data_IF_334851195416
#
_entry.id   IF_334851195416
#
_cell.length_a   1.000
_cell.length_b   1.000
_cell.length_c   1.000
_cell.angle_alpha   90.00
_cell.angle_beta   90.00
_cell.angle_gamma   90.00
#
_symmetry.space_group_name_H-M   'P 1'
#
loop_
_entity.id
_entity.type
_entity.pdbx_description
1 polymer ?
#
# COMPACT_ATOMS: atom_id res chain seq x y z
N UNK A 1 -1.03 14.00 11.04
CA UNK A 1 0.00 13.33 11.76
C UNK A 1 0.64 12.01 11.51
N UNK A 2 0.73 11.28 10.84
CA UNK A 2 1.37 10.34 10.26
C UNK A 2 2.67 10.91 9.38
N UNK A 3 2.01 12.32 8.41
CA UNK A 3 2.98 12.66 7.42
C UNK A 3 3.62 13.38 8.06
N UNK A 4 3.40 14.18 9.60
CA UNK A 4 4.67 14.82 9.66
C UNK A 4 5.92 14.24 9.85
N UNK A 5 7.12 15.00 9.70
CA UNK A 5 8.00 14.48 10.18
C UNK A 5 8.72 14.80 11.63
N UNK A 6 9.18 13.51 12.11
CA UNK A 6 9.83 12.71 13.44
C UNK A 6 10.17 14.39 13.84
N UNK A 7 10.95 15.26 13.58
CA UNK A 7 11.21 16.29 14.40
C UNK A 7 9.85 17.16 15.10
N UNK A 8 8.74 17.06 14.71
CA UNK A 8 7.70 17.84 15.05
C UNK A 8 7.32 16.68 16.52
N UNK A 9 7.68 15.49 16.59
CA UNK A 9 7.40 14.98 18.00
C UNK A 9 7.62 15.30 18.91
N UNK A 10 7.03 15.88 20.25
CA UNK A 10 7.43 16.53 21.26
C UNK A 10 6.98 15.83 22.16
N UNK A 11 7.73 15.74 23.30
CA UNK A 11 7.26 14.92 24.51
C UNK A 11 6.03 15.13 24.94
N UNK A 12 5.22 16.31 24.46
CA UNK A 12 3.57 16.78 24.93
C UNK A 12 2.93 16.00 23.90
N UNK A 13 3.20 15.87 22.91
CA UNK A 13 2.48 14.78 21.31
C UNK A 13 3.23 13.10 22.32
N UNK A 14 3.85 13.04 22.87
CA UNK A 14 4.10 11.35 23.11
C UNK A 14 2.97 11.10 24.05
N UNK A 15 2.62 12.12 25.45
CA UNK A 15 1.75 11.74 25.97
C UNK A 15 0.61 12.03 25.84
N UNK A 16 0.47 12.64 24.52
CA UNK A 16 -1.09 12.66 24.02
C UNK A 16 -1.61 11.31 23.60
N UNK A 17 -0.53 11.04 22.74
CA UNK A 17 -0.59 9.46 22.25
C UNK A 17 -0.70 8.72 23.32
N UNK A 18 -0.05 8.12 24.20
CA UNK A 18 0.15 6.89 25.19
C UNK A 18 -1.36 6.97 25.55
N UNK A 19 -2.04 8.29 26.43
CA UNK A 19 -3.57 8.84 26.70
C UNK A 19 -4.90 7.98 25.70
N UNK A 20 -4.49 8.26 24.11
CA UNK A 20 -5.30 7.71 23.45
C UNK A 20 -4.99 6.07 23.54
N UNK A 21 -4.04 5.70 22.89
CA UNK A 21 -3.43 4.49 23.03
C UNK A 21 -3.97 3.30 24.27
N UNK A 22 -3.46 4.03 25.50
CA UNK A 22 -4.21 3.15 26.99
C UNK A 22 -5.64 4.24 27.08
N UNK A 23 -6.20 4.38 26.43
CA UNK A 23 -7.72 5.04 26.87
C UNK A 23 -7.82 5.49 27.99
N UNK A 24 -6.89 6.09 28.24
CA UNK A 24 -7.03 7.51 29.79
C UNK A 24 -8.12 8.28 29.20
N UNK A 25 -9.13 8.27 28.34
CA UNK A 25 -9.67 9.78 27.97
C UNK A 25 -10.75 8.57 27.23
N UNK A 26 -12.44 8.37 27.39
CA UNK A 26 -13.27 8.14 27.13
C UNK A 26 -12.78 7.37 25.61
N UNK A 27 -14.04 6.39 25.24
CA UNK A 27 -13.92 5.42 24.42
C UNK A 27 -13.35 5.71 22.38
N UNK A 28 -12.17 5.30 22.43
CA UNK A 28 -11.40 5.72 21.47
C UNK A 28 -11.31 4.60 20.65
N UNK A 29 -11.55 4.91 19.06
CA UNK A 29 -11.78 4.19 18.12
C UNK A 29 -10.85 3.31 17.56
N UNK A 30 -10.46 2.13 17.85
CA UNK A 30 -9.61 1.11 17.47
C UNK A 30 -8.61 1.68 16.58
N UNK A 31 -9.30 2.28 14.91
CA UNK A 31 -8.48 2.63 14.08
C UNK A 31 -7.30 3.92 15.00
N UNK A 32 -7.87 4.74 15.65
CA UNK A 32 -6.95 5.76 16.68
C UNK A 32 -5.94 5.17 17.48
N UNK A 33 -6.44 4.42 18.25
CA UNK A 33 -5.60 3.59 18.81
C UNK A 33 -3.82 2.73 18.39
N UNK A 34 -4.36 2.50 17.13
CA UNK A 34 -3.48 1.40 16.60
C UNK A 34 -2.47 2.71 16.09
N UNK A 35 -3.13 3.54 15.18
CA UNK A 35 -2.04 4.78 14.62
C UNK A 35 -1.43 5.31 15.81
N UNK A 36 -2.50 5.76 17.09
CA UNK A 36 -1.20 6.09 18.27
C UNK A 36 0.18 5.20 18.44
N UNK A 37 -0.37 4.17 18.65
CA UNK A 37 0.65 3.28 18.80
C UNK A 37 2.02 2.81 17.59
N UNK A 38 1.65 3.40 16.65
CA UNK A 38 2.36 3.46 14.88
C UNK A 38 3.00 4.34 15.28
N UNK A 39 2.86 5.85 15.96
CA UNK A 39 3.14 6.91 15.89
C UNK A 39 4.20 6.92 16.84
N UNK A 40 3.83 6.10 18.13
CA UNK A 40 4.85 6.29 19.46
C UNK A 40 5.92 5.57 18.91
N UNK A 41 6.12 4.30 17.83
CA UNK A 41 6.75 3.54 17.92
C UNK A 41 7.76 4.42 17.22
N UNK A 42 7.48 5.06 15.92
CA UNK A 42 8.29 5.82 15.12
C UNK A 42 8.59 7.32 15.89
N UNK A 43 8.42 7.80 17.11
CA UNK A 43 8.58 8.99 17.54
C UNK A 43 9.47 8.86 18.38
N UNK A 44 10.96 8.91 17.73
CA UNK A 44 12.20 8.63 19.01
C UNK A 44 11.59 7.21 20.54
N UNK A 45 11.36 6.30 19.80
CA UNK A 45 11.21 4.89 20.86
C UNK A 45 12.09 5.10 22.14
N UNK A 46 11.37 5.03 23.42
CA UNK A 46 12.86 4.27 24.63
C UNK A 46 12.30 3.00 24.72
N UNK A 47 13.15 2.63 25.35
CA UNK A 47 13.16 1.57 25.91
C UNK A 47 12.03 1.43 26.99
N UNK A 48 11.58 2.47 27.85
CA UNK A 48 10.04 2.86 28.05
C UNK A 48 8.92 2.65 27.79
N UNK A 49 8.54 3.07 26.19
CA UNK A 49 7.80 3.40 25.74
C UNK A 49 7.54 2.23 25.09
N UNK A 50 8.16 1.25 24.91
CA UNK A 50 8.03 -0.04 24.04
C UNK A 50 7.59 -0.98 24.67
N UNK A 51 8.31 -0.78 26.22
CA UNK A 51 8.03 -1.97 27.16
C UNK A 51 6.62 -1.65 27.66
N UNK A 52 6.04 -0.23 27.93
CA UNK A 52 4.40 -0.07 28.12
C UNK A 52 3.43 -0.88 26.63
N UNK A 53 4.03 -0.43 25.57
CA UNK A 53 3.12 -1.05 24.46
C UNK A 53 3.09 -2.83 24.93
N UNK A 54 4.36 -3.36 24.79
CA UNK A 54 4.49 -4.80 24.82
C UNK A 54 3.49 -5.38 26.54
N UNK A 55 3.46 -4.73 27.60
CA UNK A 55 2.56 -4.87 28.69
C UNK A 55 1.53 -5.00 28.05
N UNK A 56 1.08 -3.81 27.47
CA UNK A 56 -0.30 -3.45 27.01
C UNK A 56 -1.37 -5.11 26.21
N UNK A 57 -0.20 -5.34 25.54
CA UNK A 57 -0.77 -6.69 24.47
C UNK A 57 -1.13 -7.72 25.71
N UNK A 58 -1.01 -7.80 26.65
CA UNK A 58 -1.12 -8.65 27.65
C UNK A 58 -3.29 -9.21 27.98
N UNK A 59 -3.50 -7.52 27.55
CA UNK A 59 -4.87 -7.52 27.75
C UNK A 59 -5.57 -7.78 26.92
N UNK A 60 -5.89 -8.99 26.57
CA UNK A 60 -6.68 -9.74 25.64
C UNK A 60 -8.76 -9.03 25.31
N UNK A 61 -8.59 -8.11 25.88
CA UNK A 61 -9.76 -7.22 25.89
C UNK A 61 -10.15 -6.94 24.00
N UNK A 62 -9.10 -6.77 23.84
CA UNK A 62 -9.57 -6.02 21.89
C UNK A 62 -8.55 -7.45 21.23
N UNK A 63 -8.80 -8.72 21.24
CA UNK A 63 -7.34 -9.48 20.64
C UNK A 63 -7.29 -8.75 19.19
N UNK A 64 -7.96 -8.33 18.46
CA UNK A 64 -7.25 -8.01 17.36
C UNK A 64 -6.69 -6.68 17.16
N UNK A 65 -6.77 -5.84 18.10
CA UNK A 65 -6.07 -4.63 17.93
C UNK A 65 -4.36 -5.15 18.90
N UNK A 66 -4.97 -6.01 19.40
CA UNK A 66 -3.40 -6.08 20.18
C UNK A 66 -2.51 -7.04 18.77
N UNK A 67 -2.93 -8.21 18.58
CA UNK A 67 -2.55 -8.54 17.13
C UNK A 67 -1.74 -7.71 16.12
N UNK A 68 -2.44 -6.43 15.76
CA UNK A 68 -2.50 -5.71 14.73
C UNK A 68 -1.32 -4.58 15.42
N UNK A 69 -1.35 -4.43 16.29
CA UNK A 69 -0.40 -3.59 17.05
C UNK A 69 1.07 -4.46 17.05
N UNK A 70 1.17 -5.69 17.48
CA UNK A 70 2.08 -6.35 17.43
C UNK A 70 2.75 -6.48 16.19
N UNK A 71 2.06 -7.06 15.23
CA UNK A 71 2.01 -7.14 13.61
C UNK A 71 2.97 -5.74 13.38
N UNK A 72 2.49 -4.68 14.01
CA UNK A 72 3.35 -3.15 13.15
C UNK A 72 5.00 -3.50 14.09
N UNK A 73 4.70 -3.68 15.36
CA UNK A 73 6.00 -3.79 16.21
C UNK A 73 7.02 -4.03 15.58
N UNK A 74 6.78 -5.82 14.71
CA UNK A 74 7.90 -6.33 14.02
C UNK A 74 8.28 -5.80 12.87
N UNK A 75 7.22 -4.82 11.92
CA UNK A 75 7.48 -4.47 10.92
C UNK A 75 8.44 -2.84 11.15
N UNK A 76 8.16 -2.19 12.23
CA UNK A 76 9.12 -1.12 12.57
C UNK A 76 10.42 -1.71 12.92
N UNK A 77 10.54 -2.94 13.88
CA UNK A 77 11.68 -3.41 13.83
C UNK A 77 12.67 -3.81 12.45
N UNK A 78 11.81 -3.94 11.34
CA UNK A 78 12.26 -4.10 10.42
C UNK A 78 13.00 -2.82 9.51
N UNK A 79 12.62 -2.13 9.79
CA UNK A 79 12.57 -0.59 8.87
C UNK A 79 13.50 0.13 9.55
N UNK A 80 13.30 -0.07 11.22
CA UNK A 80 14.50 0.89 12.59
C UNK A 80 15.11 0.14 13.12
N UNK A 81 16.38 0.78 13.00
CA UNK A 81 17.81 -0.21 13.64
C UNK A 81 17.03 0.11 15.29
N UNK A 82 16.77 1.18 15.98
CA UNK A 82 16.95 2.18 16.91
C UNK A 82 15.90 1.26 17.91
N UNK A 83 14.46 1.10 17.44
CA UNK A 83 13.22 -0.09 17.68
C UNK A 83 13.90 -1.24 17.27
N UNK A 84 14.58 -2.00 16.24
CA UNK A 84 15.20 -3.13 16.87
C UNK A 84 16.01 -3.61 17.88
N UNK A 85 16.73 -2.30 18.21
CA UNK A 85 17.71 -2.75 19.47
C UNK A 85 17.02 -2.32 20.71
N UNK A 86 16.51 -1.64 21.08
CA UNK A 86 15.33 -1.27 21.97
C UNK A 86 14.33 -2.83 22.56
N UNK A 87 13.34 -3.60 21.54
CA UNK A 87 12.98 -4.28 21.65
C UNK A 87 13.73 -5.47 21.81
N UNK A 88 14.81 -5.92 21.32
CA UNK A 88 15.86 -6.85 22.01
C UNK A 88 16.26 -6.52 22.82
N UNK A 89 16.46 -5.69 23.70
CA UNK A 89 17.08 -5.12 25.15
C UNK A 89 15.71 -5.54 26.06
N UNK A 90 15.07 -5.11 25.35
CA UNK A 90 13.61 -5.93 26.76
C UNK A 90 13.29 -7.01 26.37
N UNK A 91 13.28 -8.11 25.40
CA UNK A 91 13.15 -9.34 25.38
C UNK A 91 13.70 -10.28 25.95
N UNK A 92 14.82 -9.52 26.19
CA UNK A 92 15.96 -10.50 26.92
C UNK A 92 15.33 -10.57 28.91
N UNK A 93 14.34 -9.29 28.90
CA UNK A 93 13.78 -9.41 30.18
C UNK A 93 12.42 -10.60 29.84
N UNK A 94 12.70 -11.69 30.66
CA UNK A 94 11.18 -12.72 30.74
C UNK A 94 10.18 -12.18 31.30
N UNK A 95 9.98 -11.15 31.51
CA UNK A 95 8.77 -10.12 32.07
C UNK A 95 8.10 -9.64 31.01
N UNK A 96 8.57 -9.21 29.96
CA UNK A 96 8.20 -8.98 28.83
C UNK A 96 8.58 -10.03 27.56
N UNK A 97 9.31 -10.29 27.19
CA UNK A 97 9.79 -11.44 26.53
C UNK A 97 8.98 -13.29 26.83
N UNK A 98 8.20 -12.69 26.91
CA UNK A 98 6.97 -14.22 26.67
C UNK A 98 6.19 -14.38 26.29
N UNK A 99 5.40 -15.66 25.86
CA UNK A 99 4.34 -16.11 25.18
C UNK A 99 3.18 -15.39 25.75
N UNK A 100 2.91 -15.17 26.66
CA UNK A 100 2.14 -14.63 27.13
C UNK A 100 1.57 -13.12 26.50
N UNK A 101 2.95 -12.34 26.28
CA UNK A 101 2.14 -10.90 25.86
C UNK A 101 2.20 -11.12 24.51
N UNK A 102 3.94 -11.71 23.74
CA UNK A 102 3.40 -12.19 22.55
C UNK A 102 2.90 -13.29 21.58
N UNK A 103 2.03 -13.96 22.17
CA UNK A 103 1.37 -14.82 21.61
C UNK A 103 -0.62 -14.53 20.96
N UNK A 104 -0.24 -13.52 20.22
CA UNK A 104 -1.80 -13.11 19.87
C UNK A 104 -2.90 -13.98 19.41
N UNK A 105 -4.11 -14.50 19.51
CA UNK A 105 -5.28 -14.67 18.83
C UNK A 105 -5.87 -14.03 17.51
N UNK A 106 -5.75 -13.28 17.84
CA UNK A 106 -6.20 -11.97 16.73
C UNK A 106 -6.02 -12.34 15.03
N UNK A 107 -6.97 -12.35 14.51
CA UNK A 107 -6.63 -12.51 12.80
C UNK A 107 -6.51 -11.37 11.87
N UNK A 108 -5.95 -10.16 12.70
CA UNK A 108 -5.54 -9.33 12.24
C UNK A 108 -3.84 -9.10 11.72
N UNK A 109 -3.19 -8.27 10.59
CA UNK A 109 -2.51 -8.66 10.47
C UNK A 109 -1.79 -7.60 9.15
N UNK A 110 0.20 -7.51 9.80
CA UNK A 110 0.26 -6.00 8.53
C UNK A 110 1.64 -7.03 8.27
N UNK A 111 2.15 -6.96 7.05
CA UNK A 111 3.82 -7.33 6.53
C UNK A 111 4.37 -5.68 5.72
N UNK A 112 5.10 -5.94 5.66
CA UNK A 112 5.55 -4.83 4.45
C UNK A 112 7.26 -5.94 4.04
N UNK A 113 7.21 -5.84 2.71
CA UNK A 113 7.85 -7.16 2.23
C UNK A 113 9.05 -5.80 0.73
N UNK A 114 10.20 -6.76 0.18
CA UNK A 114 10.40 -5.62 -0.59
C UNK A 114 9.87 -6.16 -2.45
N UNK A 115 9.54 -4.97 -2.90
CA UNK A 115 9.04 -5.48 -4.06
C UNK A 115 10.08 -5.52 -5.26
N UNK A 116 10.91 -4.92 -5.11
CA UNK A 116 11.77 -4.54 -5.97
C UNK A 116 13.06 -3.71 -5.91
N UNK A 117 14.77 -4.43 -5.64
CA UNK A 117 15.54 -4.19 -4.88
C UNK A 117 16.65 -3.08 -6.46
N UNK A 118 17.01 -2.01 -6.50
CA UNK A 118 18.00 -1.34 -7.18
C UNK A 118 19.42 -1.11 -6.47
N UNK A 119 20.48 -0.71 -7.28
CA UNK A 119 21.35 -0.14 -6.88
C UNK A 119 20.94 1.45 -6.10
N UNK A 120 20.23 1.67 -6.98
CA UNK A 120 19.93 3.70 -6.07
C UNK A 120 18.70 3.61 -5.35
N UNK A 121 17.49 2.92 -5.88
CA UNK A 121 16.07 2.52 -4.63
C UNK A 121 15.89 0.85 -4.64
N UNK A 122 15.39 1.26 -3.57
CA UNK A 122 14.37 0.01 -2.80
C UNK A 122 13.22 0.39 -2.58
N UNK A 123 12.49 -0.46 -3.58
CA UNK A 123 10.86 -0.26 -3.47
C UNK A 123 10.09 -1.31 -2.85
N UNK A 124 9.01 -1.22 -1.77
CA UNK A 124 8.55 -1.50 -0.99
C UNK A 124 6.99 -2.15 -1.13
N UNK A 125 6.40 -2.74 -0.63
CA UNK A 125 4.80 -2.93 -0.74
C UNK A 125 4.36 -3.48 1.09
N UNK A 126 3.82 -3.02 1.43
CA UNK A 126 2.80 -3.11 3.14
C UNK A 126 1.84 -3.03 2.72
N UNK A 127 1.40 -4.61 3.44
CA UNK A 127 -0.57 -4.34 3.40
C UNK A 127 -0.82 -4.94 5.24
N UNK A 128 -1.58 -3.81 5.70
CA UNK A 128 -2.39 -3.77 6.64
C UNK A 128 -3.74 -4.45 6.22
N UNK A 129 -4.34 -5.47 7.15
CA UNK A 129 -5.26 -6.20 7.43
C UNK A 129 -6.06 -6.06 8.92
N UNK A 130 -6.76 -5.15 9.23
CA UNK A 130 -7.54 -5.00 10.89
C UNK A 130 -8.81 -5.73 10.40
N UNK A 131 -9.26 -6.99 11.11
CA UNK A 131 -10.28 -6.96 11.32
C UNK A 131 -11.24 -7.37 12.80
N UNK A 132 -12.56 -7.30 12.73
CA UNK A 132 -12.94 -7.25 13.85
C UNK A 132 -13.08 -8.66 14.69
N UNK A 133 -13.45 -8.68 15.97
CA UNK A 133 -13.91 -9.95 16.71
C UNK A 133 -14.51 -10.64 15.87
N UNK A 134 -15.59 -10.20 15.43
CA UNK A 134 -16.40 -11.47 14.86
C UNK A 134 -15.77 -12.06 13.44
N UNK A 135 -14.81 -11.99 13.21
CA UNK A 135 -13.85 -12.29 11.94
C UNK A 135 -14.18 -11.55 10.42
N UNK A 136 -14.85 -10.29 10.59
CA UNK A 136 -15.10 -9.46 9.37
C UNK A 136 -13.93 -8.62 8.84
N UNK A 137 -13.90 -7.96 7.76
CA UNK A 137 -13.44 -7.07 7.55
C UNK A 137 -13.37 -5.77 7.81
N UNK A 138 -12.97 -5.17 8.61
CA UNK A 138 -12.76 -3.33 9.09
C UNK A 138 -11.95 -2.87 8.33
N UNK A 139 -10.76 -3.08 8.04
CA UNK A 139 -9.77 -2.33 7.53
C UNK A 139 -8.40 -2.77 6.62
N UNK A 140 -8.31 -2.37 5.26
CA UNK A 140 -7.28 -2.90 4.72
C UNK A 140 -6.42 -1.87 4.04
N UNK A 141 -5.34 -2.15 3.65
CA UNK A 141 -4.50 -0.82 3.08
C UNK A 141 -3.27 -1.36 2.51
N UNK A 142 -3.08 -1.12 1.35
CA UNK A 142 -2.00 -1.59 0.42
C UNK A 142 -0.72 -0.08 0.22
N UNK A 143 -0.12 -0.16 0.20
CA UNK A 143 0.86 0.75 0.62
C UNK A 143 1.98 0.26 0.03
N UNK A 144 2.47 0.96 -0.96
CA UNK A 144 3.48 1.42 -2.00
C UNK A 144 4.76 2.61 -1.52
N UNK A 145 5.78 2.36 -1.12
CA UNK A 145 6.74 2.98 -0.76
C UNK A 145 7.74 2.77 -1.66
N UNK A 146 8.64 3.89 -1.93
CA UNK A 146 10.24 3.80 -2.19
C UNK A 146 11.19 4.36 -1.60
N UNK A 147 12.41 3.97 -1.03
CA UNK A 147 13.22 4.51 -0.49
C UNK A 147 14.88 4.70 -1.09
N UNK A 148 15.46 5.86 -1.10
CA UNK A 148 16.43 6.19 -2.31
C UNK A 148 17.38 7.70 -1.79
N UNK A 149 18.36 7.27 -1.69
CA UNK A 149 19.21 8.10 -1.25
C UNK A 149 18.76 8.77 0.42
N UNK A 150 18.74 8.00 1.00
CA UNK A 150 18.17 7.82 2.24
C UNK A 150 16.79 8.78 2.44
N UNK A 151 15.78 8.98 1.14
CA UNK A 151 14.69 9.60 1.40
C UNK A 151 13.49 8.67 1.29
N UNK A 152 12.33 8.36 1.91
CA UNK A 152 11.30 7.96 1.49
C UNK A 152 10.40 8.57 1.11
N UNK A 153 9.60 8.10 -0.68
CA UNK A 153 8.91 8.67 -0.77
C UNK A 153 7.87 7.47 -0.81
N UNK A 154 6.08 7.91 -0.54
CA UNK A 154 5.27 7.32 -0.27
C UNK A 154 4.50 7.26 -1.97
N UNK A 155 4.48 6.55 -2.89
CA UNK A 155 3.95 6.52 -4.26
C UNK A 155 2.58 6.16 -4.42
N UNK A 156 1.70 5.19 -3.52
CA UNK A 156 0.92 4.77 -3.60
C UNK A 156 0.25 4.37 -2.43
N UNK A 157 -1.10 4.60 -1.91
CA UNK A 157 -1.37 4.28 -0.38
C UNK A 157 -2.87 4.23 -1.02
N UNK A 158 -3.57 2.65 -0.90
CA UNK A 158 -4.90 2.75 -1.27
C UNK A 158 -5.37 1.91 0.01
N UNK A 159 -7.00 2.13 0.54
CA UNK A 159 -7.16 1.40 1.68
C UNK A 159 -8.66 1.12 1.24
N UNK A 160 -9.55 0.34 2.10
CA UNK A 160 -11.06 0.09 2.01
C UNK A 160 -10.91 -0.33 3.25
N UNK A 161 -12.15 0.71 3.85
CA UNK A 161 -13.01 0.38 4.94
C UNK A 161 -14.70 0.18 4.97
N UNK A 162 -14.47 -0.40 6.25
CA UNK A 162 -16.19 -0.92 6.33
C UNK A 162 -16.77 -0.63 7.56
N UNK A 163 -17.83 0.14 7.96
CA UNK A 163 -18.01 0.94 8.92
C UNK A 163 -19.78 0.64 9.16
N UNK A 164 -20.28 0.01 10.59
CA UNK A 164 -21.76 -0.07 10.50
C UNK A 164 -21.76 -1.91 10.42
N UNK A 165 -21.03 -2.79 9.82
CA UNK A 165 -21.29 -4.07 9.78
C UNK A 165 -20.80 -4.51 11.10
N UNK A 166 -22.00 -4.67 11.86
CA UNK A 166 -22.14 -5.66 12.62
C UNK A 166 -22.87 -7.05 12.89
N UNK A 167 -22.40 -8.00 13.44
CA UNK A 167 -23.42 -9.44 13.23
C UNK A 167 -24.31 -9.32 14.60
N UNK A 168 -24.23 -8.79 15.57
CA UNK A 168 -24.74 -8.70 16.45
C UNK A 168 -25.20 -7.74 17.01
N UNK A 169 -26.54 -7.85 17.94
CA UNK A 169 -27.04 -6.98 18.64
C UNK A 169 -26.70 -5.87 19.39
N UNK A 170 -25.53 -6.26 19.77
CA UNK A 170 -24.43 -5.48 20.86
C UNK A 170 -24.11 -4.85 19.92
N UNK A 171 -23.06 -5.29 18.90
CA UNK A 171 -22.51 -4.54 18.17
C UNK A 171 -22.80 -3.03 17.28
N UNK A 172 -24.29 -3.27 17.16
CA UNK A 172 -25.50 -1.76 16.22
C UNK A 172 -25.67 -1.09 17.88
N UNK A 173 -25.87 -1.80 19.06
CA UNK A 173 -25.90 -0.67 19.82
C UNK A 173 -24.95 -0.03 20.44
N UNK A 174 -23.32 -0.45 20.07
CA UNK A 174 -22.40 0.00 20.32
C UNK A 174 -22.27 1.58 18.96
N UNK A 175 -22.06 1.06 18.32
CA UNK A 175 -22.41 2.23 16.84
C UNK A 175 -23.61 1.99 15.82
N UNK A 176 -24.16 3.00 16.21
CA UNK A 176 -25.80 3.26 15.46
C UNK A 176 -25.07 3.90 13.94
N UNK A 177 -24.26 3.81 13.06
CA UNK A 177 -23.44 4.07 12.29
C UNK A 177 -24.36 3.42 10.96
N UNK A 178 -24.76 4.02 10.14
CA UNK A 178 -25.50 3.32 8.78
C UNK A 178 -24.08 2.78 8.15
N UNK A 179 -24.62 1.60 7.78
CA UNK A 179 -23.85 0.36 6.64
C UNK A 179 -23.37 1.45 5.82
N UNK A 180 -21.81 1.09 5.85
CA UNK A 180 -20.65 1.97 5.07
C UNK A 180 -19.69 1.66 4.45
N UNK A 181 -19.30 1.60 2.87
CA UNK A 181 -17.88 0.94 2.79
C UNK A 181 -17.34 2.20 1.50
N UNK A 182 -15.71 2.09 1.93
CA UNK A 182 -15.63 2.89 0.70
C UNK A 182 -13.88 2.68 0.82
N UNK A 183 -13.42 3.62 -0.14
CA UNK A 183 -11.99 3.34 -0.39
C UNK A 183 -11.44 5.13 -0.03
N UNK A 184 -10.57 4.72 0.63
CA UNK A 184 -9.69 6.38 0.62
C UNK A 184 -8.00 6.01 -0.84
N UNK A 185 -7.76 6.81 -1.22
CA UNK A 185 -6.68 7.10 -2.10
C UNK A 185 -5.65 8.08 -1.47
N UNK A 186 -4.17 8.03 -1.81
CA UNK A 186 -3.11 8.54 -1.26
C UNK A 186 -2.28 8.28 -2.66
N UNK A 187 -2.07 9.15 -3.56
CA UNK A 187 -0.81 9.71 -4.62
C UNK A 187 -0.07 10.41 -4.31
N UNK A 188 1.37 9.71 -4.56
CA UNK A 188 2.72 10.57 -4.21
C UNK A 188 2.70 11.56 -3.25
N UNK A 189 1.89 11.08 -1.96
CA UNK A 189 2.06 12.16 -0.83
C UNK A 189 0.70 12.94 -0.45
N UNK A 190 0.01 13.02 -1.42
CA UNK A 190 -1.42 13.26 -2.08
C UNK A 190 -2.37 12.75 -1.79
N UNK A 191 -3.62 13.03 -0.82
CA UNK A 191 -4.73 12.15 -0.67
C UNK A 191 -5.87 12.74 -0.82
N UNK A 192 -6.66 11.90 -1.77
CA UNK A 192 -7.56 12.11 -2.66
C UNK A 192 -9.09 11.94 -1.97
N UNK A 193 -10.04 12.42 -2.22
CA UNK A 193 -11.60 12.79 -1.96
C UNK A 193 -11.83 10.83 -1.52
N UNK A 194 -11.69 10.35 -0.33
CA UNK A 194 -12.58 9.31 -0.23
C UNK A 194 -13.71 8.87 -0.65
N UNK A 195 -13.92 8.12 -1.45
CA UNK A 195 -14.97 7.29 -2.48
C UNK A 195 -15.91 6.54 -1.49
N UNK A 196 -17.09 6.69 -1.30
CA UNK A 196 -18.20 5.91 -1.03
C UNK A 196 -19.02 5.06 -1.67
N UNK A 197 -18.62 3.58 -1.44
CA UNK A 197 -19.51 2.71 -2.16
C UNK A 197 -21.24 2.58 -1.83
N UNK A 198 -21.28 2.53 -0.65
CA UNK A 198 -22.20 2.98 -0.75
C UNK A 198 -22.93 3.60 0.98
N UNK A 199 -23.94 3.82 1.37
CA UNK A 199 -24.48 4.32 2.53
C UNK A 199 -26.05 3.87 2.67
N UNK A 200 -25.66 3.23 3.95
CA UNK A 200 -27.49 2.30 4.14
C UNK A 200 -27.23 0.94 3.92
N UNK A 201 -28.18 0.52 4.28
CA UNK A 201 -28.74 -1.27 4.21
C UNK A 201 -29.57 -1.15 2.37
N UNK A 202 -29.98 -0.31 2.21
CA UNK A 202 -30.97 0.07 0.96
C UNK A 202 -30.12 -0.14 0.01
N UNK A 203 -29.13 0.95 0.07
CA UNK A 203 -28.41 1.01 -0.98
C UNK A 203 -27.28 0.06 -1.71
N UNK A 204 -26.80 -0.77 -0.38
CA UNK A 204 -26.29 -1.99 -0.34
C UNK A 204 -27.27 -2.93 -0.86
N UNK A 205 -27.86 -3.35 -0.46
CA UNK A 205 -28.95 -4.27 -1.18
C UNK A 205 -29.56 -4.00 -2.30
N UNK A 206 -29.74 -2.61 -2.73
CA UNK A 206 -29.69 -2.42 -4.01
C UNK A 206 -28.46 -3.25 -5.19
N UNK A 207 -27.17 -2.43 -4.50
CA UNK A 207 -25.81 -3.08 -5.20
C UNK A 207 -26.13 -4.67 -5.04
N UNK A 208 -26.26 -5.01 -4.29
CA UNK A 208 -26.33 -6.62 -4.51
C UNK A 208 -26.93 -6.95 -5.26
N UNK A 209 -28.86 -7.02 -5.40
CA UNK A 209 -29.60 -7.32 -6.36
C UNK A 209 -29.76 -6.99 -7.38
N UNK A 210 -28.93 -5.69 -8.12
CA UNK A 210 -29.10 -5.35 -9.49
C UNK A 210 -27.54 -6.13 -9.62
N UNK A 211 -26.95 -6.80 -9.21
CA UNK A 211 -25.52 -7.26 -9.76
C UNK A 211 -24.82 -6.46 -10.39
N UNK A 212 -24.84 -5.11 -9.83
CA UNK A 212 -24.14 -3.83 -10.33
C UNK A 212 -22.30 -4.24 -9.86
N UNK A 213 -22.17 -5.27 -8.95
CA UNK A 213 -20.60 -5.10 -8.83
C UNK A 213 -19.88 -6.52 -9.65
N UNK A 214 -21.05 -7.26 -10.22
CA UNK A 214 -20.60 -8.23 -11.58
C UNK A 214 -19.56 -7.11 -12.03
N UNK A 215 -20.11 -6.45 -12.64
CA UNK A 215 -19.40 -5.52 -13.96
C UNK A 215 -18.13 -4.53 -13.59
N UNK A 216 -16.47 -4.86 -14.11
CA UNK A 216 -15.50 -3.85 -13.30
C UNK A 216 -15.99 -2.54 -13.45
N UNK A 217 -16.35 -1.80 -12.47
CA UNK A 217 -16.27 -0.72 -12.22
C UNK A 217 -14.98 0.29 -12.06
N UNK A 218 -15.01 1.29 -12.88
CA UNK A 218 -13.94 2.18 -12.58
C UNK A 218 -13.95 3.50 -11.46
N UNK A 219 -12.87 3.17 -10.57
CA UNK A 219 -12.82 3.62 -9.51
C UNK A 219 -11.97 5.34 -9.93
N UNK A 220 -10.67 5.22 -10.32
CA UNK A 220 -9.67 6.00 -10.30
C UNK A 220 -9.39 6.14 -11.96
N UNK A 221 -9.38 6.90 -12.52
CA UNK A 221 -9.05 6.87 -13.99
C UNK A 221 -8.00 8.41 -14.33
N UNK A 222 -6.81 8.58 -14.25
CA UNK A 222 -5.79 9.68 -14.21
C UNK A 222 -4.72 9.96 -14.85
N UNK A 223 -4.32 11.15 -15.05
CA UNK A 223 -3.06 10.79 -15.67
C UNK A 223 -2.09 11.99 -14.87
N UNK A 224 -0.95 11.49 -14.04
CA UNK A 224 -0.02 12.51 -13.17
C UNK A 224 1.20 12.86 -13.92
N UNK A 225 1.55 13.93 -14.12
CA UNK A 225 2.70 14.92 -14.25
C UNK A 225 3.65 14.64 -13.21
N UNK A 226 4.10 13.77 -12.87
CA UNK A 226 4.96 13.08 -12.21
C UNK A 226 6.70 14.46 -11.69
N UNK A 227 7.06 14.05 -12.82
CA UNK A 227 8.26 14.77 -13.02
C UNK A 227 8.21 15.97 -13.91
N UNK A 228 8.57 17.27 -13.71
CA UNK A 228 8.43 18.23 -14.93
C UNK A 228 9.50 19.02 -14.41
N UNK A 229 10.98 18.75 -15.11
CA UNK A 229 11.97 19.90 -14.80
C UNK A 229 12.76 20.00 -16.07
N UNK A 230 12.94 21.77 -16.56
CA UNK A 230 13.41 22.26 -17.27
C UNK A 230 14.73 22.92 -16.74
N UNK A 231 15.68 22.85 -17.13
CA UNK A 231 17.47 23.22 -16.89
C UNK A 231 17.70 23.79 -17.74
N UNK A 232 18.15 25.35 -18.30
CA UNK A 232 19.04 25.73 -19.05
C UNK A 232 20.66 26.14 -18.62
N UNK A 233 21.49 25.50 -18.62
CA UNK A 233 23.23 25.55 -18.02
C UNK A 233 23.44 26.17 -19.20
N UNK A 234 24.18 27.68 -18.83
CA UNK A 234 25.57 27.58 -19.68
C UNK A 234 26.91 27.23 -19.09
N UNK A 235 27.33 26.65 -19.80
CA UNK A 235 28.73 25.71 -20.03
C UNK A 235 29.83 27.03 -20.02
N UNK A 236 30.84 26.68 -19.37
CA UNK A 236 32.71 27.93 -19.56
C UNK A 236 32.93 28.04 -20.70
N UNK A 237 32.66 27.60 -21.56
CA UNK A 237 32.38 27.62 -22.94
C UNK A 237 31.64 28.51 -23.64
N UNK A 238 30.41 29.66 -22.41
CA UNK A 238 29.60 30.08 -23.79
C UNK A 238 28.43 29.58 -24.14
N UNK A 239 28.53 28.29 -24.47
CA UNK A 239 27.59 27.37 -25.10
C UNK A 239 25.92 27.54 -24.02
N UNK A 240 25.16 26.97 -24.66
CA UNK A 240 23.57 26.84 -23.65
C UNK A 240 23.28 25.71 -24.06
N UNK A 241 23.03 24.50 -23.17
CA UNK A 241 22.89 23.86 -22.66
C UNK A 241 20.96 23.42 -22.09
N UNK A 242 19.89 22.86 -23.23
CA UNK A 242 18.70 22.87 -22.63
C UNK A 242 18.38 21.50 -22.36
N UNK A 243 18.32 21.36 -20.82
CA UNK A 243 17.90 20.11 -20.55
C UNK A 243 16.36 19.99 -19.80
N UNK A 244 15.56 19.35 -20.82
CA UNK A 244 14.14 19.49 -20.20
C UNK A 244 14.11 17.36 -19.60
N UNK A 245 13.20 17.28 -18.56
CA UNK A 245 12.82 16.09 -18.54
C UNK A 245 11.25 16.21 -17.83
N UNK A 246 10.24 15.39 -18.31
CA UNK A 246 8.86 15.14 -18.56
C UNK A 246 9.15 13.89 -17.79
N UNK A 247 8.57 13.51 -16.41
CA UNK A 247 7.58 12.07 -16.35
C UNK A 247 5.96 12.04 -16.19
N UNK A 248 5.49 10.97 -16.91
CA UNK A 248 3.75 10.82 -16.21
C UNK A 248 3.56 9.43 -16.20
N UNK A 249 2.75 9.70 -15.14
CA UNK A 249 1.82 8.22 -14.61
C UNK A 249 0.81 8.24 -14.76
N UNK A 250 0.19 7.53 -15.48
CA UNK A 250 -1.46 6.91 -15.85
C UNK A 250 -1.91 5.77 -14.81
N UNK A 251 -2.63 5.87 -14.35
CA UNK A 251 -3.67 5.29 -13.55
C UNK A 251 -4.71 4.88 -13.29
N UNK A 252 -5.39 3.63 -14.05
CA UNK A 252 -6.65 2.92 -14.27
C UNK A 252 -6.78 2.10 -13.04
N UNK A 253 -7.40 2.66 -12.07
CA UNK A 253 -8.00 1.61 -10.96
C UNK A 253 -9.71 1.32 -11.09
N UNK A 254 -9.86 -0.36 -11.14
CA UNK A 254 -10.73 -0.93 -11.45
C UNK A 254 -11.17 -1.86 -10.29
N UNK A 255 -12.25 -2.13 -10.00
CA UNK A 255 -13.20 -3.45 -9.03
C UNK A 255 -14.38 -3.82 -9.87
N UNK A 256 -14.44 -4.65 -9.42
CA UNK A 256 -15.57 -5.77 -9.49
C UNK A 256 -15.74 -6.52 -8.01
N UNK A 257 -17.14 -6.64 -7.88
CA UNK A 257 -17.37 -7.84 -6.45
C UNK A 257 -18.70 -8.77 -6.79
N UNK A 258 -18.14 -9.95 -7.13
CA UNK A 258 -19.86 -10.99 -7.47
C UNK A 258 -19.77 -11.88 -5.63
N UNK A 259 -20.85 -11.25 -5.17
CA UNK A 259 -21.26 -12.11 -4.29
C UNK A 259 -22.26 -12.78 -4.28
N UNK A 260 -22.16 -13.77 -3.58
CA UNK A 260 -23.67 -15.04 -3.84
C UNK A 260 -23.83 -15.65 -2.42
N UNK A 261 -25.20 -14.79 -1.70
CA UNK A 261 -25.68 -14.91 -0.49
C UNK A 261 -25.71 -17.04 -0.20
N UNK A 262 -26.21 -17.49 -1.79
CA UNK A 262 -26.68 -18.92 -1.75
C UNK A 262 -25.77 -20.01 -1.62
N UNK A 263 -24.28 -19.89 -2.29
CA UNK A 263 -23.41 -19.88 -2.31
C UNK A 263 -22.49 -19.85 -0.89
N UNK A 264 -22.30 -18.60 0.21
CA UNK A 264 -22.15 -18.27 0.84
C UNK A 264 -20.60 -17.62 0.40
N UNK A 265 -20.51 -17.51 -0.58
CA UNK A 265 -19.16 -16.86 -0.41
C UNK A 265 -18.75 -15.18 -1.24
N UNK A 266 -17.93 -14.98 -1.13
CA UNK A 266 -18.05 -13.40 -2.70
C UNK A 266 -16.09 -13.55 -2.88
N UNK A 267 -16.60 -13.08 -4.20
CA UNK A 267 -15.20 -12.93 -5.40
C UNK A 267 -14.78 -11.55 -5.40
N UNK A 268 -13.94 -11.09 -5.09
CA UNK A 268 -13.76 -9.63 -5.23
C UNK A 268 -12.32 -9.42 -6.17
N UNK A 269 -12.18 -9.00 -7.25
CA UNK A 269 -10.96 -8.35 -8.06
C UNK A 269 -10.99 -6.91 -8.02
N UNK A 270 -9.81 -6.67 -7.77
CA UNK A 270 -8.83 -5.14 -8.08
C UNK A 270 -8.41 -5.27 -9.36
N UNK A 271 -8.33 -4.42 -10.06
CA UNK A 271 -6.92 -4.24 -11.43
C UNK A 271 -6.78 -3.19 -11.14
N UNK A 272 -5.30 -3.09 -11.05
CA UNK A 272 -4.82 -1.72 -11.32
C UNK A 272 -3.58 -1.86 -12.17
N UNK A 273 -4.00 -1.04 -13.08
CA UNK A 273 -3.24 -0.80 -14.49
C UNK A 273 -2.19 0.49 -13.91
N UNK A 274 -1.34 0.54 -14.17
CA UNK A 274 -0.17 1.74 -14.27
C UNK A 274 0.45 1.92 -15.26
N UNK A 275 0.74 3.40 -15.69
CA UNK A 275 1.75 3.27 -16.81
C UNK A 275 2.96 4.30 -16.80
N UNK A 276 3.91 4.18 -16.97
CA UNK A 276 5.39 4.99 -16.69
C UNK A 276 5.74 5.50 -17.65
N UNK A 277 5.33 6.35 -18.39
CA UNK A 277 6.13 7.74 -19.42
C UNK A 277 7.26 8.53 -18.84
N UNK A 278 8.48 8.31 -18.86
CA UNK A 278 9.54 9.20 -19.08
C UNK A 278 10.55 10.13 -19.88
N UNK A 279 10.07 10.94 -20.56
CA UNK A 279 10.46 11.15 -21.28
C UNK A 279 11.25 12.79 -21.09
N UNK A 280 12.62 12.92 -21.72
CA UNK A 280 13.44 13.76 -21.33
C UNK A 280 14.42 14.17 -22.67
N UNK A 281 15.02 15.51 -23.26
CA UNK A 281 15.59 15.99 -24.16
C UNK A 281 17.04 16.45 -23.45
N UNK A 282 18.25 16.55 -24.17
CA UNK A 282 18.86 17.58 -23.90
C UNK A 282 19.94 18.19 -25.88
N UNK A 283 19.54 19.32 -25.14
CA UNK A 283 19.89 20.14 -26.95
C UNK A 283 21.35 21.14 -26.62
N UNK A 284 21.63 21.02 -27.31
CA UNK A 284 23.10 21.49 -27.43
C UNK A 284 23.08 22.83 -28.74
N UNK A 285 22.77 23.99 -28.36
CA UNK A 285 22.78 25.12 -29.96
C UNK A 285 23.82 25.78 -30.32
N UNK A 286 24.54 25.70 -30.91
CA UNK A 286 25.91 26.54 -31.54
C UNK A 286 25.58 27.35 -32.70
N UNK A 287 26.27 28.25 -33.18
CA UNK A 287 26.14 28.69 -34.21
C UNK A 287 26.46 27.97 -35.72
N UNK A 288 27.24 26.45 -34.79
CA UNK A 288 27.91 25.77 -36.03
C UNK A 288 27.69 24.33 -36.34
N UNK A 289 26.97 23.82 -35.12
CA UNK A 289 26.57 22.53 -35.11
C UNK A 289 25.19 22.94 -33.84
N UNK A 290 24.02 21.97 -34.43
CA UNK A 290 23.08 21.83 -33.42
C UNK A 290 23.06 20.22 -33.27
N UNK A 291 23.22 19.89 -31.72
CA UNK A 291 22.96 18.69 -31.26
C UNK A 291 21.97 18.36 -30.06
N UNK A 292 21.22 17.04 -30.65
CA UNK A 292 19.88 16.98 -29.75
C UNK A 292 19.79 15.10 -29.58
N UNK A 293 20.00 15.59 -28.24
CA UNK A 293 19.69 13.96 -27.78
C UNK A 293 18.35 13.72 -26.62
N UNK A 294 17.48 12.49 -27.48
CA UNK A 294 15.85 12.58 -27.06
C UNK A 294 16.41 11.14 -26.38
N UNK A 295 15.64 11.02 -25.11
CA UNK A 295 15.67 9.77 -24.57
C UNK A 295 13.88 9.84 -24.08
N UNK A 296 13.05 8.42 -24.49
CA UNK A 296 11.95 8.23 -23.88
C UNK A 296 12.59 6.63 -23.30
N UNK A 297 11.92 6.85 -21.96
CA UNK A 297 11.78 5.51 -21.45
C UNK A 297 10.22 5.11 -20.70
N UNK A 298 9.23 4.30 -20.83
CA UNK A 298 8.35 3.83 -20.36
C UNK A 298 7.80 2.53 -20.44
N UNK A 299 7.05 1.65 -19.59
CA UNK A 299 5.83 0.53 -19.52
C UNK A 299 4.90 0.75 -18.93
N UNK A 300 4.14 -0.43 -18.80
CA UNK A 300 2.72 -0.64 -18.09
C UNK A 300 2.70 -1.85 -17.43
N UNK A 301 2.25 -1.97 -15.90
CA UNK A 301 2.45 -2.47 -15.29
C UNK A 301 0.88 -3.03 -14.79
N UNK A 302 0.68 -3.92 -14.81
CA UNK A 302 -0.68 -4.45 -13.65
C UNK A 302 -1.04 -5.42 -12.67
N UNK A 303 -1.65 -4.45 -11.68
CA UNK A 303 -1.50 -5.34 -10.39
C UNK A 303 -3.10 -6.06 -9.88
N UNK A 304 -3.00 -7.22 -10.42
CA UNK A 304 -4.60 -7.77 -10.13
C UNK A 304 -4.48 -8.09 -8.61
N UNK A 305 -5.71 -7.74 -7.43
CA UNK A 305 -5.73 -7.86 -6.22
C UNK A 305 -6.97 -8.52 -6.57
N UNK A 306 -6.74 -10.11 -5.96
CA UNK A 306 -8.52 -10.95 -5.69
C UNK A 306 -8.04 -11.15 -3.92
N UNK A 307 -9.42 -10.94 -3.87
CA UNK A 307 -10.09 -11.70 -2.95
C UNK A 307 -11.25 -12.79 -2.75
N UNK A 308 -11.02 -13.66 -2.54
CA UNK A 308 -11.77 -14.91 -2.08
C UNK A 308 -12.31 -14.85 -0.62
N UNK A 309 -13.64 -14.99 -0.43
CA UNK A 309 -13.90 -15.01 1.00
C UNK A 309 -15.28 -16.31 0.98
N UNK A 310 -15.01 -17.15 1.75
CA UNK A 310 -15.93 -18.00 2.21
C UNK A 310 -16.43 -18.22 3.49
N UNK A 311 -17.97 -17.22 3.58
CA UNK A 311 -18.69 -17.54 4.97
C UNK A 311 -19.18 -18.26 5.28
N UNK A 312 -19.15 -19.25 4.99
CA UNK A 312 -20.22 -21.06 4.94
C UNK A 312 -19.62 -21.28 5.95
N UNK A 313 -18.99 -21.10 6.97
CA UNK A 313 -18.21 -21.74 7.99
C UNK A 313 -17.77 -20.47 8.88
N UNK A 314 -17.90 -20.77 10.23
CA UNK A 314 -17.35 -19.77 11.16
C UNK A 314 -15.78 -20.59 12.06
N UNK A 315 -14.74 -19.86 11.84
CA UNK A 315 -14.78 -18.65 11.21
C UNK A 315 -14.43 -18.40 9.97
N UNK A 316 -14.62 -17.26 9.35
CA UNK A 316 -15.04 -16.80 7.65
C UNK A 316 -13.27 -17.45 7.42
N UNK A 317 -13.27 -18.14 6.01
CA UNK A 317 -12.00 -18.12 5.33
C UNK A 317 -11.74 -16.92 4.59
N UNK A 318 -10.90 -16.41 4.31
CA UNK A 318 -10.28 -15.15 2.99
C UNK A 318 -9.06 -15.55 2.82
N UNK A 319 -8.58 -15.69 1.39
CA UNK A 319 -7.57 -15.78 0.65
C UNK A 319 -7.54 -14.91 -0.32
N UNK A 320 -6.79 -13.92 0.18
CA UNK A 320 -6.11 -12.47 -0.78
C UNK A 320 -4.58 -13.55 -1.30
N UNK A 321 -4.13 -12.45 -3.04
CA UNK A 321 -3.89 -12.92 -3.86
C UNK A 321 -3.57 -11.59 -4.62
N UNK A 322 -2.18 -10.99 -4.52
CA UNK A 322 -1.62 -10.03 -5.34
C UNK A 322 -0.63 -10.55 -6.81
N UNK A 323 -0.89 -10.56 -7.66
CA UNK A 323 -0.41 -10.88 -8.80
C UNK A 323 0.33 -9.57 -9.72
N UNK A 324 1.01 -10.01 -10.09
CA UNK A 324 1.89 -9.06 -11.23
C UNK A 324 1.50 -9.79 -12.75
N UNK A 325 1.14 -9.33 -13.41
CA UNK A 325 1.52 -9.88 -15.12
C UNK A 325 2.68 -9.62 -16.08
N UNK A 326 3.15 -10.32 -16.78
CA UNK A 326 3.97 -9.71 -16.93
C UNK A 326 4.47 -8.77 -17.87
N UNK A 327 5.51 -7.87 -18.49
CA UNK A 327 5.30 -6.78 -18.55
C UNK A 327 6.99 -6.17 -19.41
N UNK A 328 6.68 -5.09 -20.08
CA UNK A 328 7.88 -5.18 -21.05
C UNK A 328 8.47 -3.19 -20.89
N UNK A 329 9.12 -3.14 -19.95
CA UNK A 329 10.21 -1.63 -20.11
C UNK A 329 10.61 -1.49 -21.54
N UNK A 330 10.70 -0.23 -22.22
CA UNK A 330 11.25 0.48 -23.17
C UNK A 330 12.15 1.44 -23.08
N UNK A 331 13.38 1.44 -23.63
CA UNK A 331 13.83 2.59 -23.81
C UNK A 331 14.39 2.36 -25.06
N UNK A 332 14.26 3.67 -25.60
CA UNK A 332 14.31 4.35 -26.93
C UNK A 332 15.41 5.95 -26.47
N UNK A 333 16.28 5.99 -27.02
CA UNK A 333 17.36 6.72 -26.89
C UNK A 333 17.66 7.59 -28.80
N UNK A 334 17.34 8.39 -28.95
CA UNK A 334 17.67 9.16 -30.52
C UNK A 334 18.61 10.60 -30.09
N UNK A 335 19.56 10.26 -31.34
CA UNK A 335 20.66 11.47 -31.32
C UNK A 335 20.21 12.08 -32.69
N UNK A 336 20.25 13.08 -32.81
CA UNK A 336 20.29 13.96 -34.45
C UNK A 336 21.05 15.09 -34.01
N UNK A 337 22.37 15.43 -35.10
CA UNK A 337 22.95 16.59 -35.24
C UNK A 337 22.80 16.51 -36.58
N UNK A 338 22.86 18.06 -36.52
CA UNK A 338 22.45 19.17 -37.69
C UNK A 338 23.77 20.24 -38.03
N UNK A 339 23.80 20.54 -38.90
CA UNK A 339 24.66 21.43 -39.07
C UNK A 339 24.48 22.61 -39.69
N UNK A 340 23.53 24.11 -38.99
CA UNK A 340 23.05 25.04 -39.57
C UNK A 340 23.81 25.43 -41.37
N UNK A 341 22.67 25.27 -42.04
CA UNK A 341 23.10 25.87 -43.56
C UNK A 341 23.26 24.37 -44.32
N UNK A 342 23.20 23.24 -43.69
CA UNK A 342 23.75 22.38 -44.48
C UNK A 342 22.75 20.99 -44.39
N UNK A 343 22.31 20.46 -45.15
CA UNK A 343 21.86 19.25 -45.59
C UNK A 343 21.54 18.02 -44.87
N UNK A 344 23.10 18.36 -44.35
CA UNK A 344 24.14 16.98 -43.29
C UNK A 344 23.01 16.88 -41.98
N UNK A 345 22.34 15.89 -42.09
CA UNK A 345 21.70 15.10 -40.77
C UNK A 345 21.77 13.84 -40.81
N UNK A 346 23.01 14.18 -39.19
CA UNK A 346 23.09 12.43 -38.78
C UNK A 346 22.51 11.85 -37.58
N UNK A 347 21.69 10.82 -37.80
CA UNK A 347 20.22 9.96 -36.53
C UNK A 347 21.21 8.93 -36.27
N UNK A 348 21.28 9.00 -35.18
CA UNK A 348 21.39 7.46 -34.65
C UNK A 348 20.49 6.77 -33.49
N UNK A 349 19.77 5.92 -33.84
CA UNK A 349 18.80 5.96 -32.44
C UNK A 349 19.20 4.03 -32.09
N UNK A 350 19.13 4.30 -30.21
CA UNK A 350 19.21 2.74 -29.74
C UNK A 350 17.83 2.75 -29.47
N UNK A 351 17.75 1.27 -29.16
CA UNK A 351 16.06 1.11 -28.69
C UNK A 351 16.37 -0.11 -27.72
N UNK A 352 16.13 -0.29 -26.60
CA UNK A 352 16.47 -1.68 -25.68
C UNK A 352 15.03 -1.80 -25.03
N UNK A 353 14.72 -3.02 -24.66
CA UNK A 353 13.72 -3.91 -24.25
C UNK A 353 13.90 -5.11 -22.90
N UNK A 354 13.00 -4.48 -22.04
CA UNK A 354 13.64 -5.62 -20.56
C UNK A 354 12.53 -6.20 -20.37
N UNK A 355 12.50 -7.35 -20.21
CA UNK A 355 11.16 -8.15 -20.22
C UNK A 355 11.52 -8.30 -18.09
N UNK A 356 10.36 -7.84 -17.61
CA UNK A 356 10.05 -8.18 -15.97
C UNK A 356 8.67 -9.51 -16.17
N UNK A 357 9.68 -10.83 -15.89
CA UNK A 357 8.80 -12.26 -15.50
C UNK A 357 7.20 -11.47 -14.45
N UNK A 358 6.23 -12.70 -14.79
CA UNK A 358 5.03 -12.11 -13.68
C UNK A 358 5.55 -12.73 -12.42
N UNK A 359 4.74 -12.57 -11.56
CA UNK A 359 4.89 -12.82 -10.52
C UNK A 359 3.83 -12.51 -9.11
N UNK A 360 3.91 -13.68 -8.40
CA UNK A 360 2.78 -13.31 -7.17
C UNK A 360 3.38 -12.84 -5.74
N UNK A 361 2.73 -12.34 -4.99
CA UNK A 361 3.30 -11.61 -3.73
C UNK A 361 3.20 -12.22 -2.49
N UNK A 362 3.92 -12.69 -1.78
CA UNK A 362 3.52 -13.30 -0.65
C UNK A 362 3.05 -12.20 0.50
N UNK A 363 2.58 -12.61 1.17
CA UNK A 363 1.63 -12.10 2.14
C UNK A 363 2.06 -12.19 3.59
N UNK A 364 0.94 -12.52 4.26
CA UNK A 364 0.88 -13.20 5.72
C UNK A 364 0.48 -14.39 5.77
N UNK A 365 1.56 -15.40 6.89
CA UNK A 365 1.66 -16.67 6.87
C UNK A 365 -0.26 -17.35 6.75
N UNK A 366 -0.89 -16.48 7.73
CA UNK A 366 -2.06 -16.50 8.35
C UNK A 366 -2.91 -16.64 6.88
N UNK A 367 -2.42 -15.80 5.69
CA UNK A 367 -3.41 -16.00 4.50
C UNK A 367 -3.07 -16.90 3.38
N UNK A 368 -1.52 -17.15 3.66
CA UNK A 368 -1.17 -18.49 2.65
C UNK A 368 -1.75 -19.64 2.99
N UNK A 369 -1.98 -19.98 5.10
CA UNK A 369 -2.55 -21.09 5.00
C UNK A 369 -4.34 -21.88 4.57
N UNK A 370 -4.97 -20.02 4.82
CA UNK A 370 -6.55 -20.05 4.18
C UNK A 370 -6.62 -20.52 2.54
N UNK A 371 -5.35 -19.75 1.94
CA UNK A 371 -5.21 -19.81 0.69
C UNK A 371 -5.03 -21.64 0.19
N UNK A 372 -4.39 -22.00 1.08
CA UNK A 372 -4.42 -23.47 0.95
C UNK A 372 -4.97 -24.18 0.99
N UNK A 373 -6.25 -23.82 1.76
CA UNK A 373 -7.49 -24.52 2.10
C UNK A 373 -8.47 -24.03 0.78
N UNK A 374 -8.55 -23.22 0.83
CA UNK A 374 -9.51 -22.81 -0.26
C UNK A 374 -9.38 -23.05 -2.10
N UNK A 375 -8.28 -22.58 -2.16
CA UNK A 375 -7.50 -23.15 -3.48
C UNK A 375 -7.26 -24.52 -3.63
N UNK A 376 -7.72 -25.79 -3.02
CA UNK A 376 -7.62 -27.26 -2.97
C UNK A 376 -8.25 -27.29 -4.24
N UNK A 377 -8.00 -28.09 -5.05
CA UNK A 377 -8.87 -28.76 -5.92
C UNK A 377 -9.67 -29.89 -5.54
N UNK A 378 -11.29 -29.32 -5.44
CA UNK A 378 -12.25 -30.15 -4.93
C UNK A 378 -12.45 -31.60 -5.51
N UNK A 379 -11.63 -32.54 -4.81
CA UNK A 379 -11.33 -33.97 -5.19
C UNK A 379 -13.36 -33.71 -5.63
N UNK A 380 -13.32 -34.28 -6.71
CA UNK A 380 -14.81 -35.00 -7.18
C UNK A 380 -14.59 -36.24 -6.66
N UNK A 381 -15.66 -36.44 -5.50
CA UNK A 381 -16.48 -37.55 -5.08
C UNK A 381 -16.90 -38.00 -5.96
N UNK A 382 -15.93 -38.86 -6.75
CA UNK A 382 -16.71 -39.95 -7.64
C UNK A 382 -18.07 -40.89 -6.77
N UNK A 383 -19.32 -40.20 -6.97
CA UNK A 383 -19.67 -41.82 -6.42
C UNK A 383 -20.37 -42.41 -7.61
N UNK A 384 -19.29 -43.82 -6.81
CA UNK A 384 -19.68 -44.84 -7.16
C UNK A 384 -19.42 -46.02 -5.68
#
# INVERSE_FOLDING_TARGET
>A
MKDIGEQHFTQEINQVLFRVYNQFWPHQESAARVLAAELLMKSHPTVETIGEIISSLSIQEQPEISTLVLKKLYNSMQESSTVRSCVTDLLKNTTFGNYYNLAQNGSSSSVINELQATYDANVTYGINVEMRPTGMLKRTSFDLSMLGNGENAHLMSMSLFVEGFGLTDEEQKENPEEHSAGMQLSILGVHLRPYIFFTGTGELMGLIWSGAGNNPTPAVQANFLIIDQSHTVVLQNGIHVDLNLKGALSADISGSVEVSMWNKNAHAVVKNKGSLLVNGFCRVDTSFVESHVDFGMGGGSVLDMVVDLDFAKKPMAMCLQVEQPPFIFRHNIRKTETIPGTQLLIKTVKRRSMYFPGKSFNLFRKNSDSCRKMLQPKKHKSFW
#
